data_IF_032337661545
#
_entry.id   IF_032337661545
#
_cell.length_a   1.000
_cell.length_b   1.000
_cell.length_c   1.000
_cell.angle_alpha   90.00
_cell.angle_beta   90.00
_cell.angle_gamma   90.00
#
_symmetry.space_group_name_H-M   'P 1'
#
loop_
_entity.id
_entity.type
_entity.pdbx_description
1 polymer ?
2 non-polymer ?
3 non-polymer ?
4 non-polymer ?
5 non-polymer ?
6 water ?
#
# COMPACT_ATOMS: atom_id res chain seq x y z
N UNK A 8 -11.61 12.62 -11.34
CA UNK A 8 -10.41 11.94 -10.86
C UNK A 8 -9.12 12.74 -10.96
N UNK A 9 -8.78 13.43 -9.87
CA UNK A 9 -7.51 14.17 -9.81
C UNK A 9 -6.73 13.55 -8.66
N UNK A 10 -5.42 13.39 -8.87
CA UNK A 10 -4.54 12.82 -7.86
C UNK A 10 -3.25 13.63 -7.76
N UNK A 11 -2.90 13.93 -6.52
CA UNK A 11 -1.74 14.73 -6.19
C UNK A 11 -0.42 13.98 -5.95
N UNK A 12 0.69 14.69 -6.16
CA UNK A 12 2.03 14.15 -5.92
C UNK A 12 2.28 14.52 -4.45
N UNK A 13 2.37 13.53 -3.57
CA UNK A 13 2.55 13.76 -2.13
C UNK A 13 3.53 12.72 -1.60
N UNK A 14 4.83 12.92 -1.80
CA UNK A 14 5.78 11.92 -1.31
C UNK A 14 5.68 11.60 0.19
N UNK A 15 5.65 10.30 0.50
CA UNK A 15 5.56 9.83 1.86
C UNK A 15 4.24 10.12 2.54
N UNK A 16 3.28 10.66 1.78
CA UNK A 16 1.96 10.96 2.31
C UNK A 16 1.84 12.05 3.35
N UNK A 17 2.88 12.84 3.52
CA UNK A 17 2.89 13.91 4.52
C UNK A 17 2.20 15.10 3.90
N UNK A 18 1.17 15.58 4.58
CA UNK A 18 0.38 16.70 4.09
C UNK A 18 0.18 17.64 5.27
N UNK A 19 0.36 18.93 5.05
CA UNK A 19 0.18 19.87 6.14
C UNK A 19 -1.29 20.05 6.43
N UNK A 20 -1.59 20.63 7.59
CA UNK A 20 -2.96 20.90 8.00
C UNK A 20 -3.56 22.04 7.16
N UNK A 21 -2.71 22.93 6.69
CA UNK A 21 -3.12 24.03 5.84
C UNK A 21 -3.60 23.43 4.52
N UNK A 22 -2.80 22.50 4.00
CA UNK A 22 -3.13 21.79 2.77
C UNK A 22 -4.36 20.94 2.99
N UNK A 23 -4.52 20.38 4.18
CA UNK A 23 -5.68 19.57 4.47
C UNK A 23 -6.94 20.40 4.42
N UNK A 24 -6.89 21.63 4.90
CA UNK A 24 -8.07 22.50 4.88
C UNK A 24 -8.46 22.88 3.47
N UNK A 25 -7.48 23.08 2.61
CA UNK A 25 -7.75 23.43 1.24
C UNK A 25 -8.36 22.25 0.46
N UNK A 26 -7.98 21.02 0.79
CA UNK A 26 -8.54 19.87 0.08
C UNK A 26 -9.90 19.48 0.62
N UNK A 27 -10.12 19.68 1.91
CA UNK A 27 -11.40 19.35 2.53
C UNK A 27 -12.48 20.26 1.92
N UNK A 28 -12.17 21.54 1.78
CA UNK A 28 -13.08 22.52 1.22
C UNK A 28 -13.46 22.16 -0.21
N UNK A 29 -12.45 21.94 -1.03
CA UNK A 29 -12.66 21.58 -2.42
C UNK A 29 -13.51 20.32 -2.54
N UNK A 30 -13.13 19.27 -1.81
CA UNK A 30 -13.86 18.00 -1.83
C UNK A 30 -15.34 18.21 -1.57
N UNK A 31 -15.65 19.06 -0.61
CA UNK A 31 -17.03 19.33 -0.26
C UNK A 31 -17.81 20.23 -1.21
N UNK A 32 -17.21 21.31 -1.69
CA UNK A 32 -17.93 22.22 -2.56
C UNK A 32 -17.75 22.05 -4.07
N UNK A 33 -16.86 21.17 -4.51
CA UNK A 33 -16.66 21.06 -5.95
C UNK A 33 -16.62 19.67 -6.53
N UNK A 34 -17.17 18.67 -5.83
CA UNK A 34 -17.17 17.30 -6.34
C UNK A 34 -18.54 16.66 -6.11
N UNK A 35 -18.90 15.65 -6.94
CA UNK A 35 -20.17 14.96 -6.71
C UNK A 35 -20.26 14.23 -5.39
N UNK A 36 -19.26 13.44 -5.05
CA UNK A 36 -19.27 12.60 -3.83
C UNK A 36 -18.99 13.26 -2.50
N UNK A 37 -18.36 14.42 -2.58
CA UNK A 37 -18.02 15.24 -1.44
C UNK A 37 -17.03 14.60 -0.49
N UNK A 38 -16.39 13.54 -0.93
CA UNK A 38 -15.46 12.82 -0.10
C UNK A 38 -14.01 13.11 -0.40
N UNK A 39 -13.15 12.65 0.51
CA UNK A 39 -11.71 12.72 0.34
C UNK A 39 -11.45 11.23 0.41
N UNK A 40 -10.76 10.69 -0.59
CA UNK A 40 -10.48 9.25 -0.59
C UNK A 40 -8.97 9.08 -0.49
N UNK A 41 -8.52 8.50 0.62
CA UNK A 41 -7.09 8.25 0.84
C UNK A 41 -6.81 6.99 0.06
N UNK A 42 -5.71 6.98 -0.69
CA UNK A 42 -5.37 5.81 -1.50
C UNK A 42 -4.26 5.02 -0.86
N UNK A 43 -4.07 3.80 -1.33
CA UNK A 43 -3.02 2.97 -0.78
C UNK A 43 -1.59 3.30 -1.26
N UNK A 44 -1.43 4.46 -1.88
CA UNK A 44 -0.12 4.96 -2.31
C UNK A 44 0.17 6.27 -1.60
N UNK A 45 -0.45 6.46 -0.45
CA UNK A 45 -0.21 7.63 0.37
C UNK A 45 -0.56 8.98 -0.23
N UNK A 46 -1.68 9.05 -0.94
CA UNK A 46 -2.10 10.33 -1.46
C UNK A 46 -3.62 10.33 -1.39
N UNK A 47 -4.25 11.35 -1.93
CA UNK A 47 -5.70 11.45 -1.90
C UNK A 47 -6.30 11.65 -3.28
N UNK A 48 -7.61 11.42 -3.37
CA UNK A 48 -8.38 11.57 -4.59
C UNK A 48 -9.74 12.19 -4.35
N UNK A 49 -10.19 12.99 -5.31
CA UNK A 49 -11.51 13.61 -5.28
C UNK A 49 -12.26 12.74 -6.30
N UNK A 50 -13.56 12.56 -6.15
CA UNK A 50 -14.34 11.78 -7.10
C UNK A 50 -15.47 12.63 -7.66
N UNK A 51 -15.52 12.70 -8.98
CA UNK A 51 -16.57 13.46 -9.65
C UNK A 51 -16.35 14.94 -9.54
N UNK A 52 -15.22 15.40 -10.05
CA UNK A 52 -14.94 16.82 -10.00
C UNK A 52 -15.86 17.47 -11.01
N UNK A 53 -16.64 18.43 -10.54
CA UNK A 53 -17.59 19.13 -11.40
C UNK A 53 -16.92 20.16 -12.32
N UNK A 59 -8.37 25.01 -12.27
CA UNK A 59 -9.04 25.31 -10.99
C UNK A 59 -8.55 24.42 -9.85
N UNK A 60 -8.54 23.11 -10.08
CA UNK A 60 -8.03 22.17 -9.10
C UNK A 60 -6.52 22.39 -8.93
N UNK A 61 -5.88 22.75 -10.03
CA UNK A 61 -4.43 23.01 -10.06
C UNK A 61 -4.02 24.29 -9.39
N UNK A 62 -4.88 25.29 -9.42
CA UNK A 62 -4.59 26.57 -8.80
C UNK A 62 -4.80 26.42 -7.31
N UNK A 63 -5.75 25.55 -6.95
CA UNK A 63 -6.09 25.26 -5.57
C UNK A 63 -4.92 24.47 -5.00
N UNK A 64 -4.48 23.45 -5.72
CA UNK A 64 -3.35 22.65 -5.29
C UNK A 64 -2.13 23.57 -5.20
N UNK A 65 -1.80 24.19 -6.32
CA UNK A 65 -0.67 25.12 -6.40
C UNK A 65 -0.63 26.15 -5.28
N UNK A 66 -1.78 26.73 -4.93
CA UNK A 66 -1.82 27.75 -3.88
C UNK A 66 -1.39 27.28 -2.50
N UNK A 67 -1.61 26.02 -2.18
CA UNK A 67 -1.18 25.46 -0.90
C UNK A 67 0.16 24.72 -1.06
N UNK A 68 0.78 24.85 -2.23
CA UNK A 68 2.06 24.23 -2.48
C UNK A 68 2.00 22.82 -3.06
N UNK A 69 0.81 22.34 -3.35
CA UNK A 69 0.62 21.01 -3.91
C UNK A 69 0.63 21.01 -5.43
N UNK A 70 1.08 19.91 -6.04
CA UNK A 70 1.08 19.83 -7.50
C UNK A 70 0.51 18.50 -7.99
N UNK A 71 -0.26 18.56 -9.07
CA UNK A 71 -0.86 17.36 -9.67
C UNK A 71 0.10 16.88 -10.75
N UNK A 72 0.59 15.66 -10.60
CA UNK A 72 1.52 15.07 -11.56
C UNK A 72 1.11 15.25 -13.03
N UNK A 76 1.91 12.07 -19.72
CA UNK A 76 3.28 11.98 -20.17
C UNK A 76 4.20 11.41 -19.08
N UNK A 77 3.92 11.77 -17.84
CA UNK A 77 4.71 11.31 -16.72
C UNK A 77 4.27 9.92 -16.29
N UNK A 78 5.17 8.96 -16.45
CA UNK A 78 4.87 7.59 -16.07
C UNK A 78 5.21 7.34 -14.60
N UNK A 79 5.28 8.40 -13.81
CA UNK A 79 5.62 8.31 -12.40
C UNK A 79 4.42 8.44 -11.47
N UNK A 80 4.34 7.52 -10.51
CA UNK A 80 3.30 7.49 -9.49
C UNK A 80 3.90 8.04 -8.17
N UNK A 81 3.06 8.16 -7.14
CA UNK A 81 3.51 8.66 -5.85
C UNK A 81 4.54 7.76 -5.19
N UNK A 82 5.62 8.38 -4.71
CA UNK A 82 6.70 7.66 -4.03
C UNK A 82 6.30 7.50 -2.56
N UNK A 83 6.26 6.25 -2.09
CA UNK A 83 5.86 5.94 -0.72
C UNK A 83 7.03 5.92 0.28
N UNK A 84 6.69 6.12 1.56
CA UNK A 84 7.68 6.08 2.62
C UNK A 84 7.01 5.58 3.89
N UNK A 85 7.65 4.60 4.54
CA UNK A 85 7.15 4.06 5.79
C UNK A 85 6.66 5.25 6.64
N UNK A 86 5.39 5.22 6.97
CA UNK A 86 4.77 6.32 7.70
C UNK A 86 5.02 6.50 9.18
N UNK A 87 5.18 5.39 9.91
CA UNK A 87 5.33 5.44 11.38
C UNK A 87 6.35 4.43 11.89
N UNK A 88 7.64 4.64 11.57
CA UNK A 88 8.69 3.70 12.00
C UNK A 88 8.81 3.51 13.52
N UNK A 89 9.12 2.28 13.93
CA UNK A 89 9.28 2.00 15.37
C UNK A 89 10.36 2.87 16.00
N UNK A 90 11.39 3.17 15.21
CA UNK A 90 12.48 4.03 15.63
C UNK A 90 12.07 5.35 14.98
N UNK A 91 11.17 6.08 15.66
CA UNK A 91 10.63 7.35 15.16
C UNK A 91 11.56 8.36 14.55
N UNK A 92 12.82 8.37 14.98
CA UNK A 92 13.76 9.34 14.46
C UNK A 92 14.14 9.10 13.01
N UNK A 93 14.04 7.84 12.57
CA UNK A 93 14.43 7.51 11.21
C UNK A 93 13.52 8.09 10.15
N UNK A 94 12.27 8.35 10.50
CA UNK A 94 11.33 8.88 9.54
C UNK A 94 11.76 10.15 8.80
N UNK A 95 12.25 11.15 9.53
CA UNK A 95 12.69 12.41 8.94
C UNK A 95 13.65 12.25 7.77
N UNK A 96 14.65 11.40 7.93
CA UNK A 96 15.62 11.20 6.87
C UNK A 96 15.05 10.37 5.72
N UNK A 97 14.36 9.29 6.06
CA UNK A 97 13.76 8.41 5.06
C UNK A 97 12.79 9.23 4.24
N UNK A 98 12.07 10.13 4.88
CA UNK A 98 11.09 10.96 4.21
C UNK A 98 11.77 11.98 3.33
N UNK A 99 12.88 12.54 3.82
CA UNK A 99 13.62 13.52 3.04
C UNK A 99 14.11 12.81 1.76
N UNK A 100 14.52 11.56 1.88
CA UNK A 100 14.97 10.85 0.71
C UNK A 100 13.86 10.49 -0.28
N UNK A 101 12.68 10.14 0.23
CA UNK A 101 11.55 9.82 -0.63
C UNK A 101 11.24 11.06 -1.47
N UNK A 102 11.21 12.20 -0.79
CA UNK A 102 10.92 13.49 -1.40
C UNK A 102 11.94 13.85 -2.46
N UNK A 103 13.20 13.44 -2.28
CA UNK A 103 14.24 13.74 -3.24
C UNK A 103 14.18 12.85 -4.46
N UNK A 104 13.86 11.58 -4.27
CA UNK A 104 13.72 10.64 -5.39
C UNK A 104 12.53 11.10 -6.24
N UNK A 105 11.48 11.55 -5.57
CA UNK A 105 10.27 12.04 -6.22
C UNK A 105 10.61 13.15 -7.17
N UNK A 106 11.25 14.20 -6.67
CA UNK A 106 11.64 15.36 -7.46
C UNK A 106 12.69 15.01 -8.48
N UNK A 107 13.54 14.05 -8.16
CA UNK A 107 14.58 13.64 -9.09
C UNK A 107 14.05 12.92 -10.32
N UNK A 108 13.08 12.05 -10.12
CA UNK A 108 12.51 11.28 -11.22
C UNK A 108 11.57 12.10 -12.09
N UNK A 109 11.19 13.27 -11.58
CA UNK A 109 10.29 14.19 -12.29
C UNK A 109 10.96 14.70 -13.57
N UNK A 110 10.23 14.68 -14.71
CA UNK A 110 10.73 15.14 -16.01
C UNK A 110 11.36 16.54 -15.97
N UNK A 137 11.90 11.37 -19.30
CA UNK A 137 11.87 10.17 -20.10
C UNK A 137 10.47 9.58 -20.14
N UNK A 138 10.10 9.00 -21.29
CA UNK A 138 8.79 8.37 -21.40
C UNK A 138 8.96 6.88 -21.15
N UNK A 139 8.51 6.44 -19.98
CA UNK A 139 8.62 5.04 -19.60
C UNK A 139 7.61 4.16 -20.36
N UNK A 140 7.96 2.88 -20.60
CA UNK A 140 7.05 1.96 -21.31
C UNK A 140 5.76 1.85 -20.48
N UNK A 141 5.89 1.67 -19.17
CA UNK A 141 4.75 1.58 -18.25
C UNK A 141 4.99 2.48 -17.04
N UNK A 142 3.98 2.69 -16.20
CA UNK A 142 4.14 3.55 -15.02
C UNK A 142 5.13 2.96 -14.00
N UNK A 143 5.99 3.82 -13.45
CA UNK A 143 7.02 3.42 -12.50
C UNK A 143 6.65 3.74 -11.06
N UNK A 144 6.66 2.72 -10.21
CA UNK A 144 6.30 2.87 -8.81
C UNK A 144 7.53 2.69 -7.91
N UNK A 145 7.72 3.63 -6.99
CA UNK A 145 8.87 3.61 -6.09
C UNK A 145 8.53 3.81 -4.62
N UNK A 146 9.32 3.19 -3.73
CA UNK A 146 9.15 3.30 -2.28
C UNK A 146 10.50 3.38 -1.54
N UNK A 147 10.42 3.89 -0.31
CA UNK A 147 11.56 3.96 0.62
C UNK A 147 10.96 3.21 1.82
N UNK A 148 11.54 2.07 2.18
CA UNK A 148 11.03 1.26 3.28
C UNK A 148 11.96 1.31 4.50
N UNK A 149 11.36 1.30 5.69
CA UNK A 149 12.11 1.31 6.94
C UNK A 149 11.78 0.04 7.71
N UNK A 150 12.64 -0.99 7.61
CA UNK A 150 12.41 -2.25 8.32
C UNK A 150 12.16 -1.88 9.79
N UNK A 151 11.42 -2.72 10.52
CA UNK A 151 10.82 -3.96 10.04
C UNK A 151 9.41 -3.81 9.49
N UNK A 152 9.03 -2.62 9.08
CA UNK A 152 7.68 -2.42 8.55
C UNK A 152 7.62 -2.36 7.03
N UNK A 153 6.77 -3.20 6.46
CA UNK A 153 6.58 -3.23 5.02
C UNK A 153 5.15 -2.77 4.72
N UNK A 154 4.73 -1.70 5.39
CA UNK A 154 3.40 -1.13 5.18
C UNK A 154 3.24 -0.61 3.76
N UNK A 155 4.32 -0.14 3.15
CA UNK A 155 4.22 0.37 1.79
C UNK A 155 4.12 -0.73 0.76
N UNK A 156 4.17 -1.97 1.22
CA UNK A 156 4.02 -3.15 0.36
C UNK A 156 4.99 -3.09 -0.84
N UNK A 157 6.28 -3.14 -0.53
CA UNK A 157 7.35 -3.05 -1.52
C UNK A 157 7.24 -3.98 -2.72
N UNK A 158 6.82 -5.21 -2.51
CA UNK A 158 6.71 -6.16 -3.60
C UNK A 158 5.71 -5.85 -4.70
N UNK A 159 4.98 -4.73 -4.55
CA UNK A 159 4.02 -4.31 -5.56
C UNK A 159 4.66 -3.22 -6.42
N UNK A 160 5.91 -2.88 -6.10
CA UNK A 160 6.58 -1.78 -6.77
C UNK A 160 7.80 -2.11 -7.63
N UNK A 161 8.05 -1.23 -8.59
CA UNK A 161 9.17 -1.34 -9.52
C UNK A 161 10.54 -1.15 -8.87
N UNK A 162 10.67 -0.08 -8.08
CA UNK A 162 11.92 0.27 -7.42
C UNK A 162 11.71 0.57 -5.94
N UNK A 163 12.50 -0.10 -5.10
CA UNK A 163 12.41 0.03 -3.65
C UNK A 163 13.76 0.27 -2.97
N UNK A 164 13.77 1.23 -2.06
CA UNK A 164 14.97 1.53 -1.31
C UNK A 164 14.69 1.21 0.15
N UNK A 165 15.24 0.08 0.61
CA UNK A 165 15.09 -0.37 1.98
C UNK A 165 16.19 0.30 2.84
N UNK A 166 15.78 1.22 3.71
CA UNK A 166 16.71 1.96 4.57
C UNK A 166 17.50 1.15 5.58
N UNK A 167 18.81 1.38 5.60
CA UNK A 167 19.72 0.70 6.51
C UNK A 167 20.30 1.81 7.38
N UNK A 168 20.00 1.74 8.67
CA UNK A 168 20.48 2.73 9.61
C UNK A 168 21.52 2.15 10.57
N UNK A 169 22.39 3.03 11.05
CA UNK A 169 23.45 2.70 11.98
C UNK A 169 23.52 3.92 12.89
N UNK A 170 23.49 3.65 14.19
CA UNK A 170 23.53 4.71 15.19
C UNK A 170 22.46 5.78 14.96
N UNK A 171 21.21 5.32 14.73
CA UNK A 171 20.10 6.22 14.51
C UNK A 171 20.14 7.06 13.24
N UNK A 172 21.07 6.70 12.36
CA UNK A 172 21.30 7.39 11.10
C UNK A 172 21.24 6.46 9.90
N UNK A 173 20.70 6.95 8.81
CA UNK A 173 20.63 6.16 7.60
C UNK A 173 22.03 6.18 7.02
N UNK A 174 22.53 5.04 6.59
CA UNK A 174 23.85 5.04 5.94
C UNK A 174 23.70 4.67 4.46
N UNK A 175 22.64 3.96 4.12
CA UNK A 175 22.40 3.57 2.74
C UNK A 175 21.08 2.84 2.55
N UNK A 176 20.93 2.19 1.39
CA UNK A 176 19.72 1.47 1.03
C UNK A 176 20.00 0.13 0.33
N UNK A 177 19.09 -0.80 0.53
CA UNK A 177 19.17 -2.09 -0.14
C UNK A 177 18.18 -1.86 -1.28
N UNK A 178 18.62 -2.06 -2.52
CA UNK A 178 17.74 -1.86 -3.66
C UNK A 178 17.04 -3.14 -4.09
N UNK A 179 15.72 -3.14 -4.07
CA UNK A 179 14.92 -4.29 -4.55
C UNK A 179 14.16 -3.76 -5.76
N UNK A 180 14.23 -4.47 -6.89
CA UNK A 180 13.59 -4.02 -8.13
C UNK A 180 12.69 -5.06 -8.81
N UNK A 181 11.60 -4.62 -9.43
CA UNK A 181 10.77 -5.55 -10.18
C UNK A 181 9.42 -6.07 -9.71
N UNK A 182 8.83 -5.46 -8.71
CA UNK A 182 7.53 -5.95 -8.27
C UNK A 182 6.44 -5.34 -9.12
N UNK A 183 5.32 -6.04 -9.20
CA UNK A 183 4.16 -5.58 -9.98
C UNK A 183 3.05 -6.60 -9.80
N UNK A 184 1.82 -6.15 -9.59
CA UNK A 184 0.72 -7.10 -9.31
C UNK A 184 -0.33 -7.41 -10.38
N UNK A 185 -0.45 -6.52 -11.34
CA UNK A 185 -1.39 -6.58 -12.44
C UNK A 185 -1.31 -7.83 -13.30
N UNK A 186 -2.46 -8.45 -13.52
CA UNK A 186 -2.57 -9.62 -14.36
C UNK A 186 -3.82 -9.43 -15.22
N UNK A 187 -4.07 -10.37 -16.11
CA UNK A 187 -5.23 -10.31 -16.96
C UNK A 187 -5.85 -11.69 -16.78
N UNK A 188 -7.15 -11.76 -16.59
CA UNK A 188 -7.79 -13.04 -16.35
C UNK A 188 -7.54 -14.04 -17.46
N UNK A 189 -7.18 -15.28 -17.15
CA UNK A 189 -6.97 -16.24 -18.21
C UNK A 189 -5.77 -16.04 -19.13
N UNK A 190 -4.97 -15.02 -18.88
CA UNK A 190 -3.79 -14.73 -19.70
C UNK A 190 -2.49 -15.14 -18.96
N UNK A 191 -2.04 -16.36 -19.20
CA UNK A 191 -0.86 -16.87 -18.54
C UNK A 191 0.45 -16.19 -18.90
N UNK A 192 0.39 -15.16 -19.74
CA UNK A 192 1.58 -14.42 -20.10
C UNK A 192 1.73 -13.20 -19.19
N UNK A 193 0.77 -12.99 -18.30
CA UNK A 193 0.81 -11.89 -17.35
C UNK A 193 0.99 -12.52 -15.97
N UNK A 194 1.51 -11.76 -15.03
CA UNK A 194 1.71 -12.29 -13.69
C UNK A 194 2.11 -11.23 -12.71
N UNK A 195 1.84 -11.51 -11.43
CA UNK A 195 2.23 -10.63 -10.34
C UNK A 195 3.66 -11.13 -10.05
N UNK A 196 4.56 -10.24 -9.67
CA UNK A 196 5.93 -10.65 -9.38
C UNK A 196 6.45 -9.85 -8.22
N UNK A 197 7.25 -10.50 -7.37
CA UNK A 197 7.85 -9.81 -6.21
C UNK A 197 9.15 -9.13 -6.69
N UNK A 198 9.62 -8.11 -5.97
CA UNK A 198 10.83 -7.40 -6.37
C UNK A 198 12.08 -8.22 -6.06
N UNK A 199 13.11 -8.06 -6.88
CA UNK A 199 14.37 -8.78 -6.72
C UNK A 199 15.45 -7.92 -6.06
N UNK A 200 16.27 -8.54 -5.21
CA UNK A 200 17.34 -7.83 -4.54
C UNK A 200 18.51 -7.65 -5.46
N UNK A 201 18.94 -6.40 -5.60
CA UNK A 201 20.08 -6.04 -6.44
C UNK A 201 21.33 -5.90 -5.55
N UNK A 202 21.18 -5.26 -4.40
CA UNK A 202 22.32 -5.10 -3.52
C UNK A 202 22.24 -3.81 -2.74
N UNK A 203 23.27 -3.57 -1.94
CA UNK A 203 23.37 -2.39 -1.11
C UNK A 203 24.14 -1.26 -1.77
N UNK A 204 23.75 -0.03 -1.47
CA UNK A 204 24.41 1.14 -2.02
C UNK A 204 24.46 2.22 -0.95
N UNK A 205 25.58 2.95 -0.86
CA UNK A 205 25.70 4.01 0.14
C UNK A 205 24.73 5.10 -0.24
N UNK A 206 24.30 5.83 0.78
CA UNK A 206 23.36 6.91 0.62
C UNK A 206 23.66 7.84 -0.54
N UNK A 207 24.94 8.17 -0.70
CA UNK A 207 25.41 9.09 -1.73
C UNK A 207 25.10 8.69 -3.17
N UNK A 208 24.98 7.40 -3.42
CA UNK A 208 24.73 6.87 -4.75
C UNK A 208 23.26 6.70 -5.08
N UNK A 209 22.40 7.13 -4.17
CA UNK A 209 20.95 6.98 -4.31
C UNK A 209 20.32 7.50 -5.60
N UNK A 210 20.54 8.77 -5.91
CA UNK A 210 19.93 9.35 -7.09
C UNK A 210 20.44 8.84 -8.42
N UNK A 211 21.72 8.45 -8.46
CA UNK A 211 22.37 7.95 -9.67
C UNK A 211 21.78 6.59 -9.98
N UNK A 212 21.60 5.80 -8.94
CA UNK A 212 21.05 4.46 -9.04
C UNK A 212 19.60 4.59 -9.45
N UNK A 213 18.86 5.48 -8.80
CA UNK A 213 17.45 5.67 -9.08
C UNK A 213 17.24 5.99 -10.55
N UNK A 214 18.08 6.87 -11.08
CA UNK A 214 18.01 7.28 -12.47
C UNK A 214 18.43 6.16 -13.42
N UNK A 215 19.45 5.40 -13.04
CA UNK A 215 19.92 4.31 -13.86
C UNK A 215 18.84 3.24 -14.03
N UNK A 216 18.10 2.95 -12.95
CA UNK A 216 17.04 1.95 -13.03
C UNK A 216 15.93 2.38 -13.99
N UNK A 217 15.53 3.65 -13.86
CA UNK A 217 14.49 4.21 -14.71
C UNK A 217 14.85 4.14 -16.19
N UNK A 218 16.03 4.64 -16.51
CA UNK A 218 16.50 4.69 -17.89
C UNK A 218 16.71 3.34 -18.52
N UNK A 219 17.18 2.38 -17.73
CA UNK A 219 17.41 1.03 -18.25
C UNK A 219 16.07 0.34 -18.53
N UNK A 220 15.06 0.61 -17.72
CA UNK A 220 13.74 0.02 -17.97
C UNK A 220 13.18 0.72 -19.20
N UNK A 221 13.38 2.04 -19.29
CA UNK A 221 12.91 2.86 -20.40
C UNK A 221 13.42 2.34 -21.73
N UNK A 222 14.71 2.03 -21.78
CA UNK A 222 15.36 1.55 -22.99
C UNK A 222 15.06 0.09 -23.35
N UNK A 223 15.08 -0.78 -22.35
CA UNK A 223 14.87 -2.20 -22.54
C UNK A 223 13.43 -2.63 -22.46
N UNK A 224 12.57 -1.74 -22.00
CA UNK A 224 11.16 -2.04 -21.91
C UNK A 224 10.65 -2.49 -23.25
N UNK A 225 9.73 -3.45 -23.23
CA UNK A 225 9.12 -4.02 -24.41
C UNK A 225 8.51 -2.92 -25.27
N UNK A 226 8.99 -2.81 -26.51
CA UNK A 226 8.52 -1.79 -27.45
C UNK A 226 7.27 -2.19 -28.25
N UNK A 227 6.99 -3.49 -28.32
CA UNK A 227 5.84 -3.98 -29.08
C UNK A 227 4.50 -4.04 -28.33
N UNK A 228 4.51 -4.60 -27.11
CA UNK A 228 3.27 -4.75 -26.33
C UNK A 228 3.29 -4.09 -24.96
N UNK A 229 2.32 -3.21 -24.71
CA UNK A 229 2.21 -2.52 -23.43
C UNK A 229 1.98 -3.44 -22.21
N UNK A 230 1.36 -4.61 -22.45
CA UNK A 230 1.08 -5.60 -21.38
C UNK A 230 2.32 -6.39 -20.95
N UNK A 231 3.46 -6.10 -21.57
CA UNK A 231 4.73 -6.79 -21.31
C UNK A 231 5.80 -5.73 -21.07
N UNK A 232 5.36 -4.48 -20.92
CA UNK A 232 6.24 -3.32 -20.75
C UNK A 232 6.64 -2.92 -19.32
N UNK A 233 6.22 -3.70 -18.34
CA UNK A 233 6.50 -3.42 -16.93
C UNK A 233 7.88 -4.00 -16.57
N UNK A 234 8.61 -3.33 -15.67
CA UNK A 234 9.95 -3.76 -15.23
C UNK A 234 9.97 -5.24 -14.86
N UNK A 235 8.92 -5.70 -14.20
CA UNK A 235 8.84 -7.11 -13.80
C UNK A 235 8.97 -8.06 -15.02
N UNK A 236 8.52 -7.59 -16.21
CA UNK A 236 8.58 -8.35 -17.47
C UNK A 236 9.97 -8.29 -18.07
N UNK A 237 10.54 -7.09 -18.05
CA UNK A 237 11.88 -6.84 -18.55
C UNK A 237 12.93 -7.69 -17.81
N UNK A 238 12.85 -7.72 -16.48
CA UNK A 238 13.79 -8.48 -15.65
C UNK A 238 13.79 -9.93 -16.03
N UNK A 239 12.58 -10.47 -16.18
CA UNK A 239 12.41 -11.85 -16.54
C UNK A 239 12.86 -12.13 -17.98
N UNK A 240 12.88 -11.10 -18.81
CA UNK A 240 13.29 -11.27 -20.20
C UNK A 240 14.82 -11.26 -20.34
N UNK A 241 15.44 -10.24 -19.79
CA UNK A 241 16.89 -10.09 -19.87
C UNK A 241 17.65 -10.75 -18.71
N UNK A 242 17.00 -10.91 -17.57
CA UNK A 242 17.67 -11.49 -16.42
C UNK A 242 18.01 -10.41 -15.41
N UNK A 243 17.78 -10.70 -14.13
CA UNK A 243 18.07 -9.75 -13.06
C UNK A 243 19.52 -9.32 -13.12
N UNK A 244 20.41 -10.28 -13.26
CA UNK A 244 21.84 -9.99 -13.29
C UNK A 244 22.25 -9.11 -14.47
N UNK A 245 21.64 -9.35 -15.63
CA UNK A 245 21.93 -8.57 -16.85
C UNK A 245 21.45 -7.15 -16.60
N UNK A 246 20.30 -7.03 -15.96
CA UNK A 246 19.72 -5.74 -15.65
C UNK A 246 20.60 -5.01 -14.62
N UNK A 247 20.97 -5.72 -13.55
CA UNK A 247 21.82 -5.19 -12.48
C UNK A 247 23.16 -4.67 -13.01
N UNK A 248 23.82 -5.48 -13.84
CA UNK A 248 25.10 -5.09 -14.41
C UNK A 248 24.99 -3.78 -15.16
N UNK A 249 23.87 -3.59 -15.86
CA UNK A 249 23.66 -2.36 -16.62
C UNK A 249 23.43 -1.18 -15.70
N UNK A 250 22.65 -1.38 -14.63
CA UNK A 250 22.39 -0.32 -13.64
C UNK A 250 23.70 0.17 -13.07
N UNK A 251 24.61 -0.76 -12.78
CA UNK A 251 25.92 -0.43 -12.22
C UNK A 251 26.73 0.40 -13.17
N UNK A 252 26.79 -0.05 -14.43
CA UNK A 252 27.55 0.65 -15.47
C UNK A 252 27.05 2.08 -15.61
N UNK A 253 25.74 2.21 -15.66
CA UNK A 253 25.12 3.50 -15.83
C UNK A 253 25.19 4.41 -14.59
N UNK A 254 25.08 3.80 -13.41
CA UNK A 254 25.13 4.54 -12.15
C UNK A 254 26.55 5.02 -11.88
N UNK A 255 27.52 4.20 -12.23
CA UNK A 255 28.92 4.55 -12.03
C UNK A 255 29.41 3.98 -10.71
N UNK A 256 28.77 2.87 -10.30
CA UNK A 256 29.09 2.20 -9.06
C UNK A 256 28.98 0.70 -9.17
N UNK A 257 29.32 0.03 -8.07
CA UNK A 257 29.20 -1.41 -7.97
C UNK A 257 28.49 -1.61 -6.64
N UNK A 258 27.40 -2.37 -6.69
CA UNK A 258 26.60 -2.66 -5.52
C UNK A 258 27.39 -3.53 -4.55
N UNK A 259 27.10 -3.34 -3.27
CA UNK A 259 27.72 -4.14 -2.24
C UNK A 259 26.67 -5.18 -1.90
N UNK A 260 27.07 -6.23 -1.20
CA UNK A 260 26.11 -7.28 -0.82
C UNK A 260 24.99 -6.68 0.04
N UNK A 261 23.82 -7.28 -0.07
CA UNK A 261 22.64 -6.85 0.68
C UNK A 261 22.89 -6.86 2.20
N UNK A 262 22.53 -5.78 2.88
CA UNK A 262 22.69 -5.69 4.32
C UNK A 262 21.42 -6.29 4.93
N UNK A 263 21.57 -7.12 5.98
CA UNK A 263 20.40 -7.74 6.60
C UNK A 263 19.26 -6.78 6.92
N UNK A 264 18.04 -7.27 6.71
CA UNK A 264 16.81 -6.55 6.98
C UNK A 264 15.73 -7.61 7.07
N UNK A 265 14.66 -7.31 7.77
CA UNK A 265 13.52 -8.23 7.90
C UNK A 265 12.32 -7.41 8.23
N UNK A 266 11.16 -7.96 7.89
CA UNK A 266 9.92 -7.26 8.14
C UNK A 266 9.12 -8.07 9.11
N UNK A 267 8.32 -7.42 9.93
CA UNK A 267 7.50 -8.13 10.91
C UNK A 267 6.02 -7.96 10.60
N UNK A 268 5.69 -6.99 9.77
CA UNK A 268 4.28 -6.75 9.42
C UNK A 268 4.09 -5.66 8.40
N UNK A 269 2.83 -5.36 8.11
CA UNK A 269 2.46 -4.33 7.16
C UNK A 269 1.33 -3.46 7.65
N UNK A 270 0.80 -3.76 8.84
CA UNK A 270 -0.29 -2.97 9.37
C UNK A 270 0.11 -1.65 9.99
N UNK A 271 -0.86 -0.75 10.16
CA UNK A 271 -0.59 0.53 10.78
C UNK A 271 -0.58 0.34 12.31
N UNK A 272 -0.17 1.38 13.03
CA UNK A 272 -0.11 1.30 14.48
C UNK A 272 -1.24 2.14 14.97
N UNK A 273 -2.42 1.55 14.88
CA UNK A 273 -3.67 2.22 15.22
C UNK A 273 -3.65 2.65 16.66
N UNK A 274 -3.94 3.92 16.89
CA UNK A 274 -3.94 4.43 18.24
C UNK A 274 -2.74 5.32 18.45
N UNK A 275 -2.45 5.57 19.72
CA UNK A 275 -1.35 6.44 20.12
C UNK A 275 -0.03 5.74 20.22
N UNK A 276 1.01 6.35 19.67
CA UNK A 276 2.34 5.79 19.79
C UNK A 276 3.23 6.95 20.13
N UNK A 277 4.22 6.67 20.97
CA UNK A 277 5.17 7.68 21.40
C UNK A 277 6.15 7.96 20.28
N UNK A 278 6.31 9.23 19.95
CA UNK A 278 7.27 9.62 18.93
C UNK A 278 8.54 10.08 19.63
N UNK A 279 9.24 11.02 19.02
CA UNK A 279 10.44 11.56 19.61
C UNK A 279 10.07 12.80 20.41
N UNK A 280 10.98 13.22 21.28
CA UNK A 280 10.79 14.39 22.15
C UNK A 280 9.57 14.11 23.04
N UNK A 281 8.59 15.00 23.02
CA UNK A 281 7.39 14.82 23.82
C UNK A 281 6.21 14.63 22.86
N UNK A 282 6.51 14.29 21.62
CA UNK A 282 5.49 14.10 20.59
C UNK A 282 4.92 12.71 20.52
N UNK A 283 3.66 12.65 20.09
CA UNK A 283 2.91 11.41 19.97
C UNK A 283 2.26 11.33 18.59
N UNK A 284 1.96 10.11 18.17
CA UNK A 284 1.31 9.89 16.88
C UNK A 284 0.03 9.09 17.07
N UNK A 285 -1.08 9.66 16.61
CA UNK A 285 -2.37 9.00 16.69
C UNK A 285 -2.75 8.56 15.29
N UNK A 286 -2.71 7.27 15.02
CA UNK A 286 -3.13 6.79 13.71
C UNK A 286 -4.61 6.45 13.81
N UNK A 287 -5.39 6.99 12.89
CA UNK A 287 -6.82 6.74 12.87
C UNK A 287 -7.21 5.70 11.83
N UNK A 288 -7.97 4.68 12.22
CA UNK A 288 -8.43 3.71 11.24
C UNK A 288 -9.57 4.36 10.44
N UNK A 289 -9.49 4.31 9.12
CA UNK A 289 -10.52 4.86 8.24
C UNK A 289 -10.88 3.78 7.21
N UNK A 290 -12.08 3.22 7.35
CA UNK A 290 -12.55 2.16 6.45
C UNK A 290 -12.58 2.68 5.02
N UNK A 291 -11.80 2.01 4.17
CA UNK A 291 -11.66 2.32 2.74
C UNK A 291 -11.07 3.70 2.50
N UNK A 292 -10.57 4.33 3.57
CA UNK A 292 -9.98 5.65 3.44
C UNK A 292 -10.99 6.65 2.95
N UNK A 293 -12.28 6.33 3.04
CA UNK A 293 -13.33 7.23 2.57
C UNK A 293 -13.71 8.22 3.67
N UNK A 294 -13.32 9.47 3.47
CA UNK A 294 -13.59 10.53 4.41
C UNK A 294 -14.83 11.27 3.99
N UNK A 295 -15.90 11.07 4.74
CA UNK A 295 -17.17 11.72 4.46
C UNK A 295 -17.95 11.78 5.76
N UNK A 296 -18.84 12.76 5.89
CA UNK A 296 -19.64 12.83 7.08
C UNK A 296 -20.81 11.90 6.89
N UNK A 297 -20.92 10.98 7.83
CA UNK A 297 -21.99 10.02 7.83
C UNK A 297 -22.86 10.44 8.98
N UNK A 298 -24.13 10.03 8.96
CA UNK A 298 -25.03 10.40 10.05
C UNK A 298 -24.48 9.82 11.36
N UNK A 299 -24.24 10.70 12.33
CA UNK A 299 -23.68 10.30 13.63
C UNK A 299 -22.17 9.99 13.65
N UNK A 300 -21.52 10.11 12.50
CA UNK A 300 -20.09 9.90 12.38
C UNK A 300 -19.50 10.90 11.42
N UNK A 301 -19.44 12.17 11.82
CA UNK A 301 -18.89 13.20 10.95
C UNK A 301 -17.38 13.07 10.78
N UNK A 302 -16.93 12.05 10.06
CA UNK A 302 -15.50 11.82 9.86
C UNK A 302 -14.80 13.00 9.18
N UNK A 303 -15.46 13.57 8.16
CA UNK A 303 -14.86 14.67 7.43
C UNK A 303 -14.73 15.97 8.23
N UNK A 304 -15.75 16.31 9.01
CA UNK A 304 -15.72 17.51 9.83
C UNK A 304 -14.74 17.28 10.97
N UNK A 305 -14.71 16.05 11.47
CA UNK A 305 -13.80 15.69 12.54
C UNK A 305 -12.35 15.92 12.15
N UNK A 306 -11.97 15.55 10.93
CA UNK A 306 -10.59 15.76 10.49
C UNK A 306 -10.31 17.24 10.23
N UNK A 307 -11.36 17.99 9.89
CA UNK A 307 -11.17 19.41 9.69
C UNK A 307 -10.94 20.06 11.06
N UNK A 308 -11.76 19.71 12.06
CA UNK A 308 -11.61 20.27 13.40
C UNK A 308 -10.22 19.98 13.95
N UNK A 309 -9.77 18.75 13.75
CA UNK A 309 -8.45 18.37 14.22
C UNK A 309 -7.40 19.18 13.48
N UNK A 310 -7.56 19.34 12.17
CA UNK A 310 -6.57 20.06 11.38
C UNK A 310 -6.44 21.50 11.84
N UNK A 311 -7.52 22.07 12.34
CA UNK A 311 -7.46 23.44 12.79
C UNK A 311 -6.65 23.66 14.07
N UNK A 312 -6.67 22.68 14.97
CA UNK A 312 -5.93 22.80 16.23
C UNK A 312 -4.67 21.92 16.27
N UNK A 313 -4.41 21.19 15.18
CA UNK A 313 -3.25 20.31 15.17
C UNK A 313 -1.94 21.04 14.92
N UNK A 314 -0.99 20.73 15.77
CA UNK A 314 0.35 21.31 15.71
C UNK A 314 1.09 20.92 14.44
N UNK A 315 1.43 19.65 14.34
CA UNK A 315 2.17 19.21 13.19
C UNK A 315 1.31 19.05 11.96
N UNK A 316 1.51 17.94 11.28
CA UNK A 316 0.76 17.64 10.09
C UNK A 316 0.22 16.22 10.13
N UNK A 317 -0.31 15.77 8.99
CA UNK A 317 -0.90 14.46 8.88
C UNK A 317 -0.06 13.61 7.95
N UNK A 318 -0.19 12.31 8.07
CA UNK A 318 0.51 11.40 7.20
C UNK A 318 -0.53 10.41 6.69
N UNK A 319 -0.66 10.29 5.36
CA UNK A 319 -1.59 9.34 4.77
C UNK A 319 -0.84 8.02 4.65
N UNK A 320 -1.39 6.95 5.18
CA UNK A 320 -0.71 5.67 5.13
C UNK A 320 -1.05 4.82 3.89
N UNK A 321 -0.20 3.84 3.62
CA UNK A 321 -0.33 2.92 2.52
C UNK A 321 -1.47 1.98 2.78
N UNK A 322 -2.10 2.12 3.94
CA UNK A 322 -3.22 1.27 4.30
C UNK A 322 -4.50 2.08 4.28
N UNK A 323 -4.43 3.31 3.73
CA UNK A 323 -5.59 4.18 3.60
C UNK A 323 -6.11 4.71 4.94
N UNK A 324 -5.19 5.03 5.83
CA UNK A 324 -5.52 5.52 7.16
C UNK A 324 -4.82 6.84 7.32
N UNK A 325 -5.06 7.52 8.43
CA UNK A 325 -4.45 8.81 8.64
C UNK A 325 -3.81 8.94 10.00
N UNK A 326 -2.59 9.47 10.00
CA UNK A 326 -1.82 9.67 11.21
C UNK A 326 -1.77 11.14 11.54
N UNK A 327 -2.24 11.49 12.73
CA UNK A 327 -2.18 12.86 13.20
C UNK A 327 -0.82 12.85 13.89
N UNK A 328 0.17 13.35 13.15
CA UNK A 328 1.57 13.33 13.59
C UNK A 328 2.10 14.49 14.40
N UNK A 329 2.95 14.16 15.36
CA UNK A 329 3.58 15.19 16.18
C UNK A 329 2.67 15.96 17.08
N UNK A 330 1.91 15.23 17.88
CA UNK A 330 1.01 15.81 18.83
C UNK A 330 1.78 15.92 20.15
N UNK A 331 1.84 17.13 20.73
CA UNK A 331 2.56 17.29 21.99
C UNK A 331 1.79 16.51 23.07
N UNK A 332 2.48 15.97 24.07
CA UNK A 332 1.77 15.21 25.13
C UNK A 332 0.59 16.00 25.69
N UNK A 333 0.74 17.31 25.81
CA UNK A 333 -0.30 18.19 26.36
C UNK A 333 -1.52 18.35 25.46
N UNK A 334 -1.34 18.04 24.18
CA UNK A 334 -2.40 18.16 23.21
C UNK A 334 -3.15 16.86 22.95
N UNK A 335 -2.67 15.77 23.54
CA UNK A 335 -3.29 14.46 23.36
C UNK A 335 -4.78 14.43 23.64
N UNK A 336 -5.19 14.95 24.79
CA UNK A 336 -6.60 14.94 25.15
C UNK A 336 -7.51 15.76 24.25
N UNK A 337 -7.04 16.93 23.80
CA UNK A 337 -7.83 17.78 22.91
C UNK A 337 -8.08 17.02 21.62
N UNK A 338 -6.99 16.57 21.00
CA UNK A 338 -7.06 15.83 19.75
C UNK A 338 -7.95 14.60 19.89
N UNK A 339 -7.68 13.83 20.94
CA UNK A 339 -8.43 12.61 21.19
C UNK A 339 -9.91 12.86 21.40
N UNK A 340 -10.21 14.00 22.01
CA UNK A 340 -11.59 14.35 22.26
C UNK A 340 -12.35 14.49 20.95
N UNK A 341 -11.77 15.21 19.99
CA UNK A 341 -12.41 15.41 18.68
C UNK A 341 -12.52 14.11 17.88
N UNK A 342 -11.41 13.40 17.78
CA UNK A 342 -11.38 12.13 17.06
C UNK A 342 -12.44 11.20 17.60
N UNK A 343 -12.59 11.18 18.91
CA UNK A 343 -13.54 10.33 19.61
C UNK A 343 -14.99 10.73 19.35
N UNK A 344 -15.26 12.03 19.41
CA UNK A 344 -16.60 12.58 19.18
C UNK A 344 -17.07 12.22 17.78
N UNK A 345 -16.18 12.46 16.82
CA UNK A 345 -16.44 12.24 15.41
C UNK A 345 -16.56 10.78 14.95
N UNK A 346 -16.31 9.83 15.84
CA UNK A 346 -16.39 8.44 15.44
C UNK A 346 -15.12 7.96 14.76
N UNK A 347 -14.10 8.80 14.70
CA UNK A 347 -12.83 8.46 14.06
C UNK A 347 -12.08 7.40 14.83
N UNK A 348 -12.42 7.25 16.10
CA UNK A 348 -11.78 6.26 16.95
C UNK A 348 -12.64 5.09 17.33
N UNK A 349 -13.69 4.83 16.55
CA UNK A 349 -14.56 3.71 16.83
C UNK A 349 -13.72 2.47 16.71
N UNK A 350 -13.77 1.64 17.73
CA UNK A 350 -13.01 0.42 17.78
C UNK A 350 -13.53 -0.61 16.79
N UNK A 351 -12.60 -1.21 16.06
CA UNK A 351 -12.92 -2.24 15.10
C UNK A 351 -12.01 -3.41 15.46
N UNK A 352 -12.25 -4.54 14.83
CA UNK A 352 -11.44 -5.72 15.12
C UNK A 352 -10.09 -5.67 14.41
N UNK A 353 -9.13 -6.47 14.88
CA UNK A 353 -7.82 -6.49 14.24
C UNK A 353 -7.96 -6.94 12.77
N UNK A 354 -8.96 -7.79 12.51
CA UNK A 354 -9.21 -8.27 11.16
C UNK A 354 -9.56 -7.08 10.28
N UNK A 355 -10.46 -6.23 10.75
CA UNK A 355 -10.86 -5.10 9.95
C UNK A 355 -9.71 -4.16 9.66
N UNK A 356 -8.89 -3.93 10.67
CA UNK A 356 -7.75 -3.02 10.55
C UNK A 356 -6.75 -3.52 9.53
N UNK A 357 -6.73 -4.83 9.31
CA UNK A 357 -5.80 -5.41 8.35
C UNK A 357 -6.43 -5.85 7.03
N UNK A 358 -7.57 -5.27 6.67
CA UNK A 358 -8.25 -5.62 5.42
C UNK A 358 -8.20 -4.43 4.51
N UNK A 359 -8.22 -4.66 3.20
CA UNK A 359 -8.17 -3.56 2.23
C UNK A 359 -8.89 -3.86 0.91
N UNK A 360 -9.41 -2.82 0.26
CA UNK A 360 -10.10 -2.94 -1.02
C UNK A 360 -9.84 -1.71 -1.89
N UNK A 361 -9.90 -1.87 -3.21
CA UNK A 361 -9.69 -0.73 -4.11
C UNK A 361 -11.01 0.04 -4.22
N UNK A 362 -10.97 1.18 -4.90
CA UNK A 362 -12.16 1.99 -5.12
C UNK A 362 -13.25 1.21 -5.89
N UNK A 363 -12.91 0.76 -7.09
CA UNK A 363 -13.87 -0.02 -7.91
C UNK A 363 -15.11 0.82 -8.18
N UNK A 364 -16.29 0.19 -8.22
CA UNK A 364 -17.54 0.94 -8.44
C UNK A 364 -17.70 1.89 -7.27
N UNK A 365 -18.43 3.01 -7.47
CA UNK A 365 -19.10 3.39 -8.72
C UNK A 365 -18.28 4.19 -9.72
N UNK A 366 -17.09 4.61 -9.31
CA UNK A 366 -16.28 5.46 -10.16
C UNK A 366 -15.28 4.81 -11.08
N UNK A 367 -14.82 3.60 -10.81
CA UNK A 367 -13.82 3.02 -11.71
C UNK A 367 -14.45 2.44 -12.98
N UNK A 368 -13.93 2.84 -14.15
CA UNK A 368 -14.44 2.35 -15.43
C UNK A 368 -14.04 0.91 -15.74
N UNK A 369 -13.05 0.41 -15.02
CA UNK A 369 -12.54 -0.92 -15.23
C UNK A 369 -13.03 -1.93 -14.21
N UNK A 370 -13.80 -1.48 -13.24
CA UNK A 370 -14.30 -2.37 -12.20
C UNK A 370 -15.15 -3.53 -12.73
N UNK A 371 -14.86 -4.74 -12.27
CA UNK A 371 -15.59 -5.93 -12.68
C UNK A 371 -16.55 -6.37 -11.55
N UNK A 372 -16.11 -6.15 -10.31
CA UNK A 372 -16.90 -6.50 -9.15
C UNK A 372 -16.66 -5.42 -8.10
N UNK A 373 -17.60 -5.28 -7.16
CA UNK A 373 -17.50 -4.32 -6.07
C UNK A 373 -16.29 -4.62 -5.18
N UNK A 374 -15.66 -3.58 -4.66
CA UNK A 374 -14.52 -3.78 -3.78
C UNK A 374 -14.75 -2.93 -2.56
N UNK A 375 -14.58 -1.62 -2.71
CA UNK A 375 -14.79 -0.73 -1.60
C UNK A 375 -16.17 -0.92 -0.99
N UNK A 376 -17.21 -0.84 -1.82
CA UNK A 376 -18.56 -0.97 -1.29
C UNK A 376 -18.95 -2.35 -0.83
N UNK A 377 -18.09 -3.31 -1.11
CA UNK A 377 -18.32 -4.70 -0.71
C UNK A 377 -17.59 -5.04 0.60
N UNK A 378 -16.42 -4.44 0.79
CA UNK A 378 -15.57 -4.73 1.94
C UNK A 378 -16.19 -4.70 3.34
N UNK A 379 -16.87 -3.59 3.72
CA UNK A 379 -17.48 -3.51 5.05
C UNK A 379 -18.37 -4.67 5.49
N UNK A 380 -19.45 -4.92 4.75
CA UNK A 380 -20.36 -6.00 5.11
C UNK A 380 -19.65 -7.33 4.99
N UNK A 381 -18.70 -7.41 4.08
CA UNK A 381 -17.94 -8.64 3.89
C UNK A 381 -17.12 -8.92 5.15
N UNK A 382 -16.46 -7.90 5.69
CA UNK A 382 -15.67 -8.09 6.90
C UNK A 382 -16.60 -8.31 8.10
N UNK A 383 -17.83 -7.82 7.99
CA UNK A 383 -18.81 -8.05 9.06
C UNK A 383 -18.92 -9.58 9.16
N UNK A 384 -18.96 -10.22 7.99
CA UNK A 384 -19.06 -11.67 7.93
C UNK A 384 -17.80 -12.40 8.41
N UNK A 385 -16.64 -11.90 8.00
CA UNK A 385 -15.37 -12.48 8.41
C UNK A 385 -15.22 -12.35 9.93
N UNK A 386 -15.60 -11.21 10.49
CA UNK A 386 -15.52 -11.02 11.94
C UNK A 386 -16.31 -12.11 12.68
N UNK A 387 -17.49 -12.47 12.16
CA UNK A 387 -18.32 -13.51 12.77
C UNK A 387 -17.65 -14.86 12.74
N UNK A 388 -17.08 -15.18 11.58
CA UNK A 388 -16.41 -16.44 11.42
C UNK A 388 -15.18 -16.49 12.32
N UNK A 389 -14.50 -15.36 12.47
CA UNK A 389 -13.31 -15.26 13.34
C UNK A 389 -13.73 -15.56 14.79
N UNK A 390 -14.82 -14.95 15.22
CA UNK A 390 -15.37 -15.14 16.57
C UNK A 390 -15.83 -16.58 16.76
N UNK A 391 -16.51 -17.11 15.74
CA UNK A 391 -17.00 -18.48 15.79
C UNK A 391 -15.85 -19.45 16.02
N UNK A 392 -14.67 -19.10 15.53
CA UNK A 392 -13.54 -19.98 15.68
C UNK A 392 -12.58 -19.65 16.81
N UNK A 393 -12.96 -18.70 17.66
CA UNK A 393 -12.11 -18.32 18.77
C UNK A 393 -10.85 -17.62 18.34
N UNK A 394 -10.91 -16.93 17.21
CA UNK A 394 -9.75 -16.21 16.70
C UNK A 394 -10.06 -14.74 16.46
N UNK A 395 -11.00 -14.22 17.24
CA UNK A 395 -11.39 -12.82 17.13
C UNK A 395 -10.26 -11.82 17.41
N UNK A 396 -9.22 -12.26 18.11
CA UNK A 396 -8.10 -11.36 18.40
C UNK A 396 -7.02 -11.47 17.34
N UNK A 397 -7.24 -12.37 16.39
CA UNK A 397 -6.30 -12.58 15.30
C UNK A 397 -6.67 -11.75 14.07
N UNK A 398 -5.86 -11.90 13.02
CA UNK A 398 -6.13 -11.20 11.79
C UNK A 398 -5.53 -11.99 10.63
N UNK A 399 -6.06 -11.71 9.43
CA UNK A 399 -5.62 -12.36 8.19
C UNK A 399 -5.53 -11.17 7.23
N UNK A 400 -4.40 -10.97 6.57
CA UNK A 400 -4.31 -9.85 5.64
C UNK A 400 -5.25 -10.21 4.49
N UNK A 401 -6.42 -9.57 4.49
CA UNK A 401 -7.48 -9.84 3.54
C UNK A 401 -7.75 -8.66 2.66
N UNK A 402 -7.63 -8.86 1.36
CA UNK A 402 -7.82 -7.78 0.42
C UNK A 402 -8.72 -8.15 -0.75
N UNK A 403 -9.43 -7.15 -1.23
CA UNK A 403 -10.36 -7.33 -2.32
C UNK A 403 -10.05 -6.32 -3.38
N UNK A 404 -9.78 -6.83 -4.56
CA UNK A 404 -9.51 -5.94 -5.69
C UNK A 404 -10.66 -6.14 -6.70
N UNK A 405 -11.12 -5.04 -7.27
CA UNK A 405 -12.25 -5.06 -8.20
C UNK A 405 -12.07 -5.65 -9.57
N UNK A 406 -10.83 -5.81 -10.01
CA UNK A 406 -10.54 -6.39 -11.31
C UNK A 406 -9.07 -6.82 -11.24
N UNK A 407 -8.61 -7.65 -12.19
CA UNK A 407 -7.22 -8.11 -12.17
C UNK A 407 -6.11 -7.04 -12.18
N UNK A 408 -6.44 -5.80 -12.50
CA UNK A 408 -5.45 -4.74 -12.48
C UNK A 408 -4.74 -4.78 -11.09
N UNK A 409 -5.49 -5.12 -10.06
CA UNK A 409 -4.92 -5.29 -8.73
C UNK A 409 -4.65 -4.15 -7.78
N UNK A 410 -5.29 -3.02 -7.99
CA UNK A 410 -5.10 -1.85 -7.14
C UNK A 410 -5.25 -2.11 -5.61
N UNK A 411 -6.08 -3.08 -5.25
CA UNK A 411 -6.31 -3.40 -3.85
C UNK A 411 -5.23 -4.26 -3.25
N UNK A 412 -4.24 -4.62 -4.06
CA UNK A 412 -3.09 -5.44 -3.65
C UNK A 412 -3.44 -6.79 -3.10
N UNK A 413 -4.51 -7.36 -3.66
CA UNK A 413 -4.97 -8.67 -3.27
C UNK A 413 -3.92 -9.70 -3.63
N UNK A 414 -3.06 -9.41 -4.61
CA UNK A 414 -2.05 -10.39 -4.97
C UNK A 414 -0.84 -10.51 -4.03
N UNK A 415 -0.87 -9.79 -2.92
CA UNK A 415 0.18 -9.89 -1.91
C UNK A 415 -0.47 -10.21 -0.55
N UNK A 416 -1.79 -10.49 -0.56
CA UNK A 416 -2.53 -10.81 0.65
C UNK A 416 -2.48 -12.28 0.98
N UNK A 417 -2.86 -12.61 2.21
CA UNK A 417 -2.90 -14.00 2.63
C UNK A 417 -4.14 -14.58 1.98
N UNK A 418 -5.15 -13.75 1.86
CA UNK A 418 -6.43 -14.13 1.23
C UNK A 418 -6.80 -12.95 0.34
N UNK A 419 -6.69 -13.15 -0.96
CA UNK A 419 -7.04 -12.12 -1.91
C UNK A 419 -8.29 -12.43 -2.72
N UNK A 420 -9.10 -11.41 -2.98
CA UNK A 420 -10.32 -11.54 -3.79
C UNK A 420 -10.12 -10.71 -5.03
N UNK A 421 -10.12 -11.36 -6.20
CA UNK A 421 -9.94 -10.64 -7.47
C UNK A 421 -11.23 -10.69 -8.27
N UNK A 422 -11.86 -9.54 -8.41
CA UNK A 422 -13.11 -9.44 -9.14
C UNK A 422 -13.07 -9.99 -10.56
N UNK A 423 -14.10 -10.77 -10.88
CA UNK A 423 -14.23 -11.39 -12.20
C UNK A 423 -15.48 -10.92 -12.94
N UNK A 424 -16.53 -10.60 -12.20
CA UNK A 424 -17.80 -10.15 -12.74
C UNK A 424 -18.67 -9.75 -11.56
N UNK A 425 -19.82 -9.08 -11.79
CA UNK A 425 -20.70 -8.67 -10.71
C UNK A 425 -20.91 -9.79 -9.71
N UNK A 426 -20.58 -9.51 -8.45
CA UNK A 426 -20.74 -10.50 -7.41
C UNK A 426 -19.83 -11.70 -7.43
N UNK A 427 -18.89 -11.75 -8.35
CA UNK A 427 -17.99 -12.90 -8.46
C UNK A 427 -16.54 -12.58 -8.30
N UNK A 428 -15.77 -13.48 -7.68
CA UNK A 428 -14.37 -13.22 -7.46
C UNK A 428 -13.56 -14.47 -7.55
N UNK A 429 -12.29 -14.26 -7.84
CA UNK A 429 -11.33 -15.35 -7.87
C UNK A 429 -10.79 -15.29 -6.44
N UNK A 430 -10.71 -16.44 -5.77
CA UNK A 430 -10.22 -16.50 -4.39
C UNK A 430 -8.79 -17.02 -4.41
N UNK A 431 -7.87 -16.22 -3.90
CA UNK A 431 -6.46 -16.59 -3.83
C UNK A 431 -6.06 -16.73 -2.36
N UNK A 432 -5.22 -17.73 -2.06
CA UNK A 432 -4.77 -18.02 -0.70
C UNK A 432 -3.28 -18.32 -0.69
N UNK A 433 -2.64 -18.11 0.45
CA UNK A 433 -1.23 -18.48 0.52
C UNK A 433 -0.16 -17.44 0.57
N UNK A 434 -0.55 -16.19 0.77
CA UNK A 434 0.45 -15.14 0.89
C UNK A 434 0.84 -15.15 2.35
N UNK A 435 1.56 -14.12 2.80
CA UNK A 435 1.94 -14.09 4.20
C UNK A 435 1.71 -12.71 4.77
N UNK A 436 1.83 -12.61 6.08
CA UNK A 436 1.61 -11.35 6.77
C UNK A 436 2.50 -10.22 6.31
N UNK A 437 3.75 -10.55 6.04
CA UNK A 437 4.69 -9.53 5.61
C UNK A 437 4.62 -9.14 4.13
N UNK A 438 3.93 -9.93 3.31
CA UNK A 438 3.78 -9.58 1.90
C UNK A 438 4.92 -9.89 0.96
N UNK A 439 5.49 -11.08 1.10
CA UNK A 439 6.59 -11.47 0.25
C UNK A 439 6.25 -12.69 -0.62
N UNK A 440 4.99 -13.11 -0.61
CA UNK A 440 4.61 -14.27 -1.38
C UNK A 440 3.29 -14.01 -2.10
N UNK A 441 3.21 -14.45 -3.36
CA UNK A 441 2.01 -14.25 -4.16
C UNK A 441 1.02 -15.39 -3.92
N UNK A 442 -0.24 -15.08 -3.63
CA UNK A 442 -1.20 -16.16 -3.41
C UNK A 442 -1.70 -16.79 -4.71
N UNK A 443 -1.66 -18.11 -4.77
CA UNK A 443 -2.11 -18.89 -5.93
C UNK A 443 -3.62 -18.93 -5.94
N UNK A 444 -4.23 -19.08 -7.12
CA UNK A 444 -5.68 -19.13 -7.19
C UNK A 444 -6.17 -20.44 -6.62
N UNK A 445 -7.09 -20.34 -5.69
CA UNK A 445 -7.64 -21.50 -5.02
C UNK A 445 -8.98 -21.90 -5.64
N UNK A 446 -9.86 -20.92 -5.77
CA UNK A 446 -11.19 -21.13 -6.36
C UNK A 446 -11.42 -19.99 -7.32
N UNK A 447 -12.17 -20.24 -8.38
CA UNK A 447 -12.37 -19.22 -9.40
C UNK A 447 -13.79 -18.84 -9.66
N UNK A 448 -14.00 -17.56 -9.89
CA UNK A 448 -15.31 -17.03 -10.27
C UNK A 448 -16.44 -17.48 -9.37
N UNK A 449 -16.30 -17.27 -8.07
CA UNK A 449 -17.34 -17.67 -7.15
C UNK A 449 -17.98 -16.47 -6.47
N UNK A 450 -19.07 -16.71 -5.77
CA UNK A 450 -19.79 -15.63 -5.10
C UNK A 450 -19.49 -15.56 -3.61
N UNK A 451 -19.93 -14.48 -2.97
CA UNK A 451 -19.69 -14.32 -1.53
C UNK A 451 -20.13 -15.53 -0.69
N UNK A 452 -21.38 -16.03 -0.89
CA UNK A 452 -21.79 -17.18 -0.10
C UNK A 452 -20.79 -18.33 -0.25
N UNK A 453 -20.23 -18.47 -1.44
CA UNK A 453 -19.26 -19.53 -1.73
C UNK A 453 -17.92 -19.22 -1.11
N UNK A 454 -17.51 -17.95 -1.17
CA UNK A 454 -16.24 -17.53 -0.58
C UNK A 454 -16.30 -17.76 0.94
N UNK A 455 -17.37 -17.24 1.56
CA UNK A 455 -17.59 -17.39 3.00
C UNK A 455 -17.60 -18.85 3.44
N UNK A 456 -18.25 -19.73 2.67
CA UNK A 456 -18.32 -21.14 3.00
C UNK A 456 -16.93 -21.77 2.97
N UNK A 457 -16.08 -21.33 2.06
CA UNK A 457 -14.73 -21.87 1.98
C UNK A 457 -13.88 -21.34 3.14
N UNK A 458 -13.98 -20.05 3.44
CA UNK A 458 -13.21 -19.46 4.54
C UNK A 458 -13.65 -20.01 5.92
N UNK A 459 -14.94 -20.26 6.08
CA UNK A 459 -15.47 -20.80 7.32
C UNK A 459 -14.72 -22.07 7.67
N UNK A 460 -14.58 -22.93 6.67
CA UNK A 460 -13.89 -24.19 6.82
C UNK A 460 -12.37 -24.06 7.01
N UNK A 461 -11.75 -23.16 6.26
CA UNK A 461 -10.33 -23.00 6.37
C UNK A 461 -9.90 -22.36 7.70
N UNK A 462 -10.58 -21.28 8.09
CA UNK A 462 -10.29 -20.59 9.34
C UNK A 462 -10.46 -21.52 10.51
N UNK A 463 -11.48 -22.37 10.43
CA UNK A 463 -11.74 -23.33 11.49
C UNK A 463 -10.55 -24.25 11.61
N UNK A 464 -9.99 -24.68 10.48
CA UNK A 464 -8.84 -25.56 10.51
C UNK A 464 -7.64 -24.83 11.07
N UNK A 465 -7.46 -23.60 10.65
CA UNK A 465 -6.33 -22.80 11.13
C UNK A 465 -6.37 -22.65 12.66
N UNK A 466 -7.52 -22.23 13.18
CA UNK A 466 -7.72 -22.03 14.62
C UNK A 466 -7.34 -23.22 15.49
N UNK A 467 -7.65 -24.42 15.01
CA UNK A 467 -7.38 -25.67 15.70
C UNK A 467 -6.04 -26.39 15.39
N UNK A 468 -5.52 -26.20 14.19
CA UNK A 468 -4.31 -26.90 13.78
C UNK A 468 -3.06 -26.08 13.61
N UNK A 469 -3.13 -24.78 13.88
CA UNK A 469 -1.95 -23.94 13.69
C UNK A 469 -0.91 -24.01 14.78
N UNK A 470 0.33 -23.67 14.44
CA UNK A 470 1.41 -23.65 15.41
C UNK A 470 1.38 -22.28 16.07
N UNK A 471 2.18 -22.12 17.11
CA UNK A 471 2.26 -20.88 17.86
C UNK A 471 2.60 -19.73 16.96
N UNK A 472 1.75 -18.71 16.96
CA UNK A 472 1.96 -17.53 16.15
C UNK A 472 1.94 -17.73 14.63
N UNK A 473 1.44 -18.87 14.17
CA UNK A 473 1.40 -19.16 12.74
C UNK A 473 0.29 -18.41 12.00
N UNK A 474 0.68 -17.69 10.96
CA UNK A 474 -0.26 -16.92 10.16
C UNK A 474 -1.12 -17.83 9.30
N UNK A 475 -2.29 -17.33 8.91
CA UNK A 475 -3.23 -18.08 8.10
C UNK A 475 -2.63 -18.48 6.74
N UNK A 476 -1.99 -17.53 6.06
CA UNK A 476 -1.39 -17.80 4.77
C UNK A 476 -0.39 -18.93 4.86
N UNK A 477 0.60 -18.76 5.74
CA UNK A 477 1.64 -19.77 5.94
C UNK A 477 1.01 -21.11 6.23
N UNK A 478 -0.01 -21.10 7.07
CA UNK A 478 -0.69 -22.32 7.43
C UNK A 478 -1.33 -23.01 6.23
N UNK A 479 -1.99 -22.27 5.33
CA UNK A 479 -2.63 -22.93 4.17
C UNK A 479 -1.59 -23.63 3.32
N UNK A 480 -0.39 -23.08 3.29
CA UNK A 480 0.72 -23.67 2.55
C UNK A 480 1.32 -24.86 3.30
N UNK A 481 1.47 -24.73 4.62
CA UNK A 481 2.02 -25.83 5.43
C UNK A 481 1.05 -27.02 5.51
N UNK A 482 -0.24 -26.72 5.64
CA UNK A 482 -1.27 -27.75 5.74
C UNK A 482 -1.61 -28.39 4.41
N UNK A 483 -1.05 -27.84 3.33
CA UNK A 483 -1.31 -28.40 2.01
C UNK A 483 -2.63 -27.99 1.39
N UNK A 484 -3.20 -26.90 1.87
CA UNK A 484 -4.46 -26.38 1.34
C UNK A 484 -4.24 -25.67 0.00
N UNK A 485 -3.01 -25.23 -0.23
CA UNK A 485 -2.65 -24.53 -1.46
C UNK A 485 -1.14 -24.64 -1.64
N UNK A 486 -0.69 -24.83 -2.87
CA UNK A 486 0.72 -24.92 -3.19
C UNK A 486 1.21 -23.51 -3.21
N UNK A 487 2.46 -23.29 -2.76
CA UNK A 487 3.04 -21.94 -2.75
C UNK A 487 3.46 -21.49 -4.15
N UNK A 488 3.49 -20.19 -4.37
CA UNK A 488 3.94 -19.65 -5.65
C UNK A 488 5.41 -19.34 -5.38
N UNK A 489 6.29 -20.21 -5.86
CA UNK A 489 7.72 -20.07 -5.66
C UNK A 489 8.48 -19.28 -6.73
N UNK A 490 7.86 -19.06 -7.87
CA UNK A 490 8.56 -18.40 -8.97
C UNK A 490 7.48 -17.84 -9.88
N UNK A 491 6.79 -16.78 -9.45
CA UNK A 491 5.70 -16.11 -10.18
C UNK A 491 5.67 -16.23 -11.70
N UNK A 492 6.75 -15.81 -12.34
CA UNK A 492 6.84 -15.83 -13.81
C UNK A 492 6.69 -17.23 -14.42
N UNK A 493 6.93 -18.26 -13.62
CA UNK A 493 6.81 -19.62 -14.08
C UNK A 493 5.78 -20.51 -13.37
N UNK A 494 5.43 -20.23 -12.12
CA UNK A 494 4.46 -21.11 -11.46
C UNK A 494 3.23 -20.46 -10.82
N UNK A 495 2.90 -19.25 -11.25
CA UNK A 495 1.73 -18.55 -10.72
C UNK A 495 0.45 -19.20 -11.24
N UNK A 496 0.45 -19.60 -12.50
CA UNK A 496 -0.73 -20.21 -13.12
C UNK A 496 -0.66 -21.71 -13.15
N UNK A 497 -1.79 -22.35 -12.86
CA UNK A 497 -1.91 -23.82 -12.93
C UNK A 497 -2.19 -24.23 -14.34
#
# INVERSE_FOLDING_TARGET
>A
LEPRHAMLLRCRLPGGVITTKQWQAIDKFAGENTIYGSIRLTNRQTFQFHGILKKNVKPVHQMLHSVGLDALATANDMNRNVLCTSNPYESQLHAEAYEWAKKISEHLLPRTRAYAEIWLDQEKVATTDEEPILGQTYLPRKFKTTVVIPPQNDIDLHANDMNFVAIAENGKLVGFNLLVGGGLSIEHGNKKTYARTASEFGYLPLEHTLAVAEAVVTTQRDWGNRTDRKNAKTKYTLERVGVETFKAEVERRAGIKFEPIRPYEFTGRGDRIGWVKGIDDNWHLTLFIENGRILDYPARPLKTGLLEIAKIHKGDFRITANQNLIIAGVPESEKAKIEKIAKESGLMNAVTPQRENSMACVSFPTCPLAMAEAERFLPSFIDNIDNLMAKHGVSDEHIVMRVTGCPNGCGRAMLAEVGLVGKAPGRYNLHLGGNRIGTRIPRMYKENITEPEILASLDELIGRWAKEREAGEGFGDFTVRAGIIRPVLDPARDLWD
#
